data_IF_821367332191
#
_entry.id   IF_821367332191
#
_cell.length_a   1.000
_cell.length_b   1.000
_cell.length_c   1.000
_cell.angle_alpha   90.00
_cell.angle_beta   90.00
_cell.angle_gamma   90.00
#
_symmetry.space_group_name_H-M   'P 1'
#
loop_
_entity.id
_entity.type
_entity.pdbx_description
1 polymer ?
#
# COMPACT_ATOMS: atom_id res chain seq x y z
N UNK A 1 -0.17 4.85 -1.90
CA UNK A 1 0.45 3.72 -1.36
C UNK A 1 1.55 3.10 -2.91
N UNK A 2 0.85 2.73 -3.98
CA UNK A 2 1.52 2.51 -5.14
C UNK A 2 2.39 3.38 -5.72
N UNK A 3 2.24 4.51 -5.38
CA UNK A 3 3.25 5.95 -6.05
C UNK A 3 4.73 5.92 -5.11
N UNK A 4 4.40 5.71 -3.83
CA UNK A 4 5.38 6.41 -2.46
C UNK A 4 6.40 5.62 -1.86
N UNK A 5 5.11 4.23 -1.67
CA UNK A 5 5.85 2.98 -0.94
C UNK A 5 6.33 1.74 -1.75
N UNK A 6 6.09 1.65 -3.00
CA UNK A 6 6.00 0.79 -3.97
C UNK A 6 5.41 -0.61 -3.64
N UNK A 7 3.98 -0.61 -2.17
CA UNK A 7 3.09 -1.33 -1.74
C UNK A 7 2.41 -1.63 -2.31
N UNK A 8 1.70 -2.43 -2.90
CA UNK A 8 0.33 -2.79 -3.95
C UNK A 8 -0.54 -3.40 -2.99
N UNK A 9 -1.33 -2.48 -2.23
CA UNK A 9 -2.87 -3.12 -1.56
C UNK A 9 -3.81 -2.73 -2.99
N UNK A 10 -5.31 -3.40 -2.20
CA UNK A 10 -6.46 -3.39 -2.45
C UNK A 10 -7.21 -2.69 -1.59
N UNK A 11 -7.91 -1.66 -1.86
CA UNK A 11 -8.93 -1.18 -0.83
C UNK A 11 -10.21 -1.62 -1.21
N UNK A 12 -10.66 -1.70 0.22
CA UNK A 12 -11.97 -2.33 0.24
C UNK A 12 -12.84 -1.19 1.27
N UNK A 13 -14.18 -0.48 0.44
CA UNK A 13 -15.25 -0.11 1.48
C UNK A 13 -15.77 -0.77 2.90
N UNK A 14 -16.05 -0.01 3.69
CA UNK A 14 -16.23 1.21 4.38
C UNK A 14 -14.49 1.57 4.12
N UNK A 15 -13.70 0.46 5.27
CA UNK A 15 -12.15 1.22 5.63
C UNK A 15 -11.10 -0.01 5.53
N UNK A 16 -11.22 -0.64 4.64
CA UNK A 16 -10.44 -1.97 4.82
C UNK A 16 -9.05 -2.13 3.46
N UNK A 17 -8.13 -2.24 3.90
CA UNK A 17 -6.59 -2.31 2.95
C UNK A 17 -6.24 -3.76 3.07
N UNK A 18 -6.54 -4.57 2.08
CA UNK A 18 -6.26 -5.92 1.87
C UNK A 18 -4.49 -5.99 1.16
N UNK A 19 -4.17 -6.84 1.93
CA UNK A 19 -2.46 -7.12 1.43
C UNK A 19 -2.42 -8.66 0.83
N UNK A 20 -2.24 -9.08 -0.06
CA UNK A 20 -2.05 -10.62 -0.56
C UNK A 20 -0.29 -10.61 -0.18
N UNK A 21 -0.37 -11.68 0.73
CA UNK A 21 1.61 -11.83 0.74
C UNK A 21 1.31 -13.33 -0.04
N UNK A 22 1.98 -13.48 -0.78
CA UNK A 22 2.11 -15.09 -1.61
C UNK A 22 3.59 -15.68 -0.84
N UNK A 23 2.98 -16.61 -0.52
CA UNK A 23 4.46 -17.39 -0.03
C UNK A 23 5.39 -18.27 -0.46
N UNK A 24 4.97 -18.37 -1.64
CA UNK A 24 6.02 -18.70 -2.73
C UNK A 24 7.33 -17.52 -3.44
N UNK A 25 6.75 -16.46 -3.88
CA UNK A 25 7.39 -15.19 -4.67
C UNK A 25 7.94 -14.22 -3.39
N UNK A 26 7.05 -14.52 -1.86
CA UNK A 26 7.43 -13.15 -0.61
C UNK A 26 8.01 -13.43 0.09
N UNK A 27 10.01 -13.09 0.16
CA UNK A 27 10.77 -13.27 1.53
C UNK A 27 10.04 -12.59 2.40
N UNK A 28 10.12 -13.11 4.06
CA UNK A 28 10.09 -12.17 4.77
C UNK A 28 10.58 -10.87 5.21
N UNK A 29 11.36 -10.78 4.61
CA UNK A 29 11.99 -9.29 4.38
C UNK A 29 11.29 -8.45 3.61
N UNK A 30 10.83 -8.30 2.88
CA UNK A 30 9.94 -8.06 1.55
C UNK A 30 8.61 -7.32 2.47
N UNK A 31 8.26 -8.29 3.45
CA UNK A 31 6.98 -8.18 3.72
C UNK A 31 6.99 -6.89 4.82
N UNK A 32 8.59 -8.00 6.11
CA UNK A 32 8.59 -6.43 6.88
C UNK A 32 9.14 -4.88 6.18
N UNK A 33 9.72 -5.01 5.24
CA UNK A 33 10.28 -3.52 4.45
C UNK A 33 8.77 -3.21 3.70
N UNK A 34 7.98 -3.39 3.78
CA UNK A 34 6.43 -3.44 2.85
C UNK A 34 6.23 -2.70 4.13
N UNK A 35 5.58 -3.73 5.09
CA UNK A 35 4.91 -3.09 6.52
C UNK A 35 5.84 -1.79 7.09
N UNK A 36 6.99 -1.29 6.98
CA UNK A 36 7.73 -0.26 7.31
C UNK A 36 7.13 0.92 6.09
N UNK A 37 7.42 0.89 5.29
CA UNK A 37 7.21 1.83 4.33
C UNK A 37 5.21 2.40 4.62
N UNK A 38 4.67 1.42 4.99
CA UNK A 38 4.04 2.08 5.32
C UNK A 38 3.52 2.31 6.15
N UNK A 39 4.31 2.27 7.73
CA UNK A 39 4.01 3.09 8.58
C UNK A 39 4.96 4.58 8.47
N UNK A 40 5.41 4.13 7.66
CA UNK A 40 5.98 5.96 7.54
C UNK A 40 5.19 6.75 6.96
N UNK A 41 4.66 6.16 5.94
CA UNK A 41 3.72 7.27 4.70
C UNK A 41 2.83 7.38 5.98
N UNK A 42 2.02 6.81 6.75
CA UNK A 42 1.05 7.04 7.64
C UNK A 42 1.35 8.25 8.59
N UNK A 43 2.67 7.79 9.34
CA UNK A 43 3.52 8.69 10.31
C UNK A 43 3.58 10.40 9.15
N UNK A 44 4.48 9.97 8.18
CA UNK A 44 4.30 11.54 7.94
C UNK A 44 3.15 12.36 7.00
N UNK A 45 1.99 11.69 7.41
CA UNK A 45 0.59 11.72 6.67
C UNK A 45 1.15 12.15 5.02
N UNK A 46 2.24 11.57 4.52
CA UNK A 46 2.43 11.48 2.69
C UNK A 46 1.40 11.02 1.71
N UNK A 47 0.12 9.92 2.63
CA UNK A 47 -1.29 9.77 1.60
C UNK A 47 -2.22 11.20 1.53
N UNK A 48 -1.94 11.99 2.45
CA UNK A 48 -2.81 13.64 2.05
C UNK A 48 -2.50 14.01 1.27
N UNK A 49 -0.69 13.90 0.44
CA UNK A 49 -0.52 14.64 -0.46
C UNK A 49 -1.17 13.87 -2.16
N UNK A 50 -1.76 12.73 -1.75
CA UNK A 50 -1.51 12.05 -3.25
C UNK A 50 -3.19 12.70 -3.72
N UNK A 51 -3.07 13.28 -5.02
CA UNK A 51 -4.37 13.85 -5.47
C UNK A 51 -5.01 12.30 -6.12
N UNK A 52 -6.42 12.90 -6.16
CA UNK A 52 -7.38 11.33 -6.60
C UNK A 52 -6.70 10.95 -7.53
N UNK A 53 -6.30 9.58 -7.88
CA UNK A 53 -5.88 8.64 -8.47
C UNK A 53 -7.44 8.45 -9.42
N UNK A 54 -8.09 9.03 -10.95
CA UNK A 54 -9.00 8.80 -11.80
C UNK A 54 -8.61 7.23 -12.07
N UNK A 55 -8.74 6.46 -11.69
CA UNK A 55 -8.87 5.12 -12.08
C UNK A 55 -10.28 4.76 -13.03
N UNK A 56 -10.76 5.56 -13.87
CA UNK A 56 -11.77 5.11 -15.07
C UNK A 56 -11.69 3.74 -15.62
N UNK A 57 -11.63 2.60 -15.00
CA UNK A 57 -11.93 1.37 -15.93
C UNK A 57 -12.75 1.25 -16.71
N UNK A 58 -13.06 1.56 -18.05
CA UNK A 58 -14.50 1.41 -18.85
C UNK A 58 -14.36 -0.33 -19.03
#
# INVERSE_FOLDING_TARGET
MRIFGNVIGDFRQPDCIRLAISPLPTSYVEVFDGFERIRDLVVTKKYLEVGEASTRVT
#
